data_IF_841014136366
#
_entry.id   IF_841014136366
#
_cell.length_a   1.000
_cell.length_b   1.000
_cell.length_c   1.000
_cell.angle_alpha   90.00
_cell.angle_beta   90.00
_cell.angle_gamma   90.00
#
_symmetry.space_group_name_H-M   'P 1'
#
loop_
_entity.id
_entity.type
_entity.pdbx_description
1 polymer ?
#
# COMPACT_ATOMS: atom_id res chain seq x y z
N UNK A 1 12.91 -0.09 -19.38
CA UNK A 1 13.35 1.61 -20.37
C UNK A 1 14.17 2.02 -19.32
N UNK A 2 15.29 2.87 -19.37
CA UNK A 2 15.60 3.44 -18.67
C UNK A 2 14.87 4.75 -17.80
N UNK A 3 15.70 5.12 -17.21
CA UNK A 3 14.43 6.23 -16.36
C UNK A 3 14.63 7.72 -17.17
N UNK A 4 15.40 7.95 -17.88
CA UNK A 4 15.89 9.34 -18.61
C UNK A 4 14.71 8.73 -19.91
N UNK A 5 14.16 7.55 -20.43
CA UNK A 5 13.59 7.55 -21.47
C UNK A 5 12.09 7.98 -20.45
N UNK A 6 12.13 7.53 -19.81
CA UNK A 6 9.99 7.53 -19.42
C UNK A 6 9.97 9.10 -18.86
N UNK A 7 11.49 10.06 -18.54
CA UNK A 7 11.34 11.49 -17.79
C UNK A 7 11.19 12.15 -19.86
N UNK A 8 11.48 11.90 -20.48
CA UNK A 8 11.56 11.95 -22.29
C UNK A 8 9.86 11.57 -22.59
N UNK A 9 9.46 11.11 -22.05
CA UNK A 9 8.29 10.52 -23.08
C UNK A 9 7.14 11.36 -22.24
N UNK A 10 7.39 11.77 -20.90
CA UNK A 10 6.39 12.17 -19.90
C UNK A 10 6.55 14.28 -20.64
N UNK A 11 7.59 14.46 -20.97
CA UNK A 11 7.67 15.55 -21.76
C UNK A 11 7.06 15.58 -22.70
N UNK A 12 7.00 14.59 -23.89
CA UNK A 12 6.28 14.85 -24.72
C UNK A 12 4.67 14.69 -24.62
N UNK A 13 4.23 13.82 -23.86
CA UNK A 13 2.95 13.49 -23.83
C UNK A 13 2.36 15.29 -22.84
N UNK A 14 3.03 15.22 -21.98
CA UNK A 14 2.29 17.18 -22.00
C UNK A 14 2.50 18.19 -22.37
N UNK A 15 3.57 17.94 -23.67
CA UNK A 15 3.58 18.82 -25.03
C UNK A 15 1.98 18.61 -25.75
N UNK A 16 1.99 17.02 -25.88
CA UNK A 16 0.91 16.94 -27.30
C UNK A 16 -0.64 17.24 -26.49
N UNK A 17 -0.72 17.23 -24.93
CA UNK A 17 -1.83 17.54 -24.25
C UNK A 17 -2.58 18.80 -24.67
N UNK A 18 -1.13 19.87 -24.59
CA UNK A 18 -1.08 21.23 -24.81
C UNK A 18 -1.45 21.54 -26.27
N UNK A 19 -1.17 20.81 -27.22
CA UNK A 19 -1.47 21.32 -28.76
C UNK A 19 -2.51 20.31 -29.01
N UNK A 20 -3.19 20.15 -28.19
CA UNK A 20 -4.99 19.35 -28.50
C UNK A 20 -5.02 18.43 -29.55
N UNK A 21 -2.99 17.34 -29.62
CA UNK A 21 -2.82 16.09 -30.17
C UNK A 21 -3.27 15.06 -29.37
N UNK A 22 -4.93 14.96 -29.08
CA UNK A 22 -5.30 13.66 -28.41
C UNK A 22 -4.67 12.45 -28.61
N UNK A 23 -4.57 11.79 -30.12
CA UNK A 23 -4.14 10.92 -30.43
C UNK A 23 -3.18 9.80 -29.69
N UNK A 24 -2.00 11.07 -29.93
CA UNK A 24 -0.23 10.48 -29.55
C UNK A 24 -0.44 10.65 -27.68
N UNK A 25 -1.08 11.30 -27.78
CA UNK A 25 -0.67 11.88 -25.99
C UNK A 25 -1.41 10.47 -25.82
N UNK A 26 -2.68 9.81 -26.28
CA UNK A 26 -2.82 8.85 -25.23
C UNK A 26 -2.46 7.83 -25.68
N UNK A 27 -1.68 7.24 -26.60
CA UNK A 27 -0.90 6.16 -26.96
C UNK A 27 0.52 6.24 -25.91
N UNK A 28 0.93 7.49 -25.49
CA UNK A 28 2.16 7.92 -24.51
C UNK A 28 2.03 7.90 -23.26
N UNK A 29 0.29 7.57 -22.71
CA UNK A 29 -0.30 7.39 -21.83
C UNK A 29 -0.17 5.97 -21.38
N UNK A 30 -0.39 4.92 -22.69
CA UNK A 30 -0.28 3.95 -22.57
C UNK A 30 0.53 3.27 -22.24
N UNK A 31 2.00 3.86 -23.23
CA UNK A 31 3.66 3.34 -23.00
C UNK A 31 4.11 3.91 -21.55
N UNK A 32 3.62 4.94 -20.54
CA UNK A 32 3.89 5.27 -19.81
C UNK A 32 3.31 4.26 -18.64
N UNK A 33 1.84 4.08 -18.83
CA UNK A 33 1.23 3.33 -18.22
C UNK A 33 1.39 1.68 -17.98
N UNK A 34 1.88 0.86 -19.51
CA UNK A 34 3.18 -0.14 -19.18
C UNK A 34 4.59 -0.33 -18.74
N UNK A 35 5.07 0.73 -19.11
CA UNK A 35 6.17 1.22 -18.13
C UNK A 35 6.34 1.50 -16.80
N UNK A 36 4.79 1.73 -16.32
CA UNK A 36 5.05 1.94 -14.78
C UNK A 36 4.38 0.15 -14.42
N UNK A 37 3.76 -0.11 -14.79
CA UNK A 37 3.61 -1.43 -14.75
C UNK A 37 4.28 -2.63 -14.41
N UNK A 38 5.54 -2.34 -15.20
CA UNK A 38 6.97 -3.43 -15.93
C UNK A 38 7.42 -3.16 -14.12
N UNK A 39 7.96 -1.39 -14.37
CA UNK A 39 8.56 -1.28 -13.06
C UNK A 39 7.91 -2.45 -11.64
N UNK A 40 6.56 -1.72 -11.42
CA UNK A 40 5.89 -2.65 -10.67
C UNK A 40 6.17 -4.16 -10.51
N UNK A 41 5.98 -4.95 -11.93
CA UNK A 41 6.65 -6.22 -11.97
C UNK A 41 7.86 -6.45 -11.35
N UNK A 42 8.40 -5.77 -11.42
CA UNK A 42 10.05 -5.81 -10.75
C UNK A 42 10.03 -6.39 -9.53
N UNK A 43 9.21 -5.89 -9.20
CA UNK A 43 8.89 -6.02 -7.80
C UNK A 43 7.94 -6.27 -7.23
N UNK A 44 7.96 -8.09 -6.56
CA UNK A 44 7.03 -8.34 -6.48
C UNK A 44 5.52 -8.20 -5.45
N UNK A 45 5.92 -6.50 -5.59
CA UNK A 45 4.94 -5.65 -4.15
C UNK A 45 4.29 -4.88 -5.22
N UNK A 46 2.62 -4.94 -4.92
CA UNK A 46 2.04 -3.91 -5.84
C UNK A 46 1.72 -2.73 -4.66
N UNK A 47 1.72 -1.29 -4.55
CA UNK A 47 1.36 -0.47 -3.60
C UNK A 47 -0.14 0.04 -3.62
N UNK A 48 -0.36 -0.51 -4.73
CA UNK A 48 -1.66 -0.25 -5.20
C UNK A 48 -3.08 -1.28 -4.08
N UNK A 49 -2.31 -2.12 -3.61
CA UNK A 49 -3.33 -2.94 -2.71
C UNK A 49 -3.40 -2.30 -1.22
N UNK A 50 -2.80 -0.85 -1.01
CA UNK A 50 -2.69 0.03 0.29
C UNK A 50 -3.53 0.93 -0.18
N UNK A 51 -4.09 1.34 -1.21
CA UNK A 51 -5.19 2.41 -1.60
C UNK A 51 -6.67 2.33 -1.08
N UNK A 52 -7.38 2.97 -0.43
CA UNK A 52 -9.15 2.82 -0.57
C UNK A 52 -9.62 2.56 -1.45
N UNK A 53 -9.77 1.67 -2.40
CA UNK A 53 -10.46 1.79 -3.76
C UNK A 53 -11.78 2.60 -3.17
N UNK A 54 -12.57 3.58 -4.14
CA UNK A 54 -14.33 3.75 -4.37
C UNK A 54 -14.84 4.25 -3.14
N UNK A 55 -13.85 4.97 -2.75
CA UNK A 55 -14.14 5.85 -1.35
C UNK A 55 -14.36 7.17 -2.01
N UNK A 56 -15.93 7.64 -1.97
CA UNK A 56 -16.56 9.14 -2.82
C UNK A 56 -16.01 10.56 -1.46
N UNK A 57 -15.73 10.48 -0.71
CA UNK A 57 -15.11 10.91 0.18
C UNK A 57 -13.34 11.60 0.67
N UNK A 58 -12.90 10.48 0.64
CA UNK A 58 -11.58 10.68 0.97
C UNK A 58 -10.90 10.02 -0.74
N UNK A 59 -11.04 10.80 -1.36
CA UNK A 59 -10.46 10.35 -3.12
C UNK A 59 -9.24 10.75 -3.04
N UNK A 60 -8.32 11.30 -2.26
CA UNK A 60 -7.15 11.43 -2.09
C UNK A 60 -5.89 9.90 -1.26
N UNK A 61 -7.12 9.27 -1.10
CA UNK A 61 -6.74 8.00 -0.67
C UNK A 61 -6.63 6.81 -1.36
N UNK A 62 -7.02 7.00 -2.65
CA UNK A 62 -7.40 5.93 -3.88
C UNK A 62 -6.05 5.93 -4.47
N UNK A 63 -4.88 7.17 -4.66
CA UNK A 63 -3.66 6.77 -5.27
C UNK A 63 -2.40 6.78 -4.03
N UNK A 64 -1.44 6.69 -4.50
CA UNK A 64 0.08 6.69 -4.03
C UNK A 64 0.37 8.09 -4.07
N UNK A 65 0.82 8.49 -2.85
CA UNK A 65 1.65 9.91 -2.71
C UNK A 65 3.17 9.28 -2.49
N UNK A 66 3.79 10.66 -3.26
CA UNK A 66 4.94 10.49 -3.81
C UNK A 66 5.69 11.84 -2.76
N UNK A 67 6.49 11.28 -1.68
CA UNK A 67 7.23 12.10 -0.81
C UNK A 67 8.47 11.85 -0.68
N UNK A 68 9.44 12.37 -1.61
CA UNK A 68 10.77 12.71 -1.44
C UNK A 68 11.59 10.83 -1.94
N UNK A 69 12.04 10.76 -0.95
CA UNK A 69 12.60 9.16 -1.37
C UNK A 69 11.04 8.48 -0.86
N UNK A 70 9.96 8.50 -0.65
CA UNK A 70 9.14 7.51 -0.26
C UNK A 70 7.95 7.96 -1.45
N UNK A 71 7.43 6.15 -2.13
CA UNK A 71 6.00 6.54 -2.16
C UNK A 71 5.18 5.85 -1.55
N UNK A 72 4.13 6.38 -0.71
CA UNK A 72 2.84 6.17 0.04
C UNK A 72 1.78 5.43 0.12
N UNK A 73 1.49 4.74 0.46
CA UNK A 73 -0.69 4.74 0.40
C UNK A 73 -1.01 3.91 1.29
N UNK A 74 -2.31 4.27 1.43
CA UNK A 74 -3.05 4.24 2.66
C UNK A 74 -4.59 3.48 2.29
N UNK A 75 -5.00 2.59 3.25
CA UNK A 75 -6.92 2.89 3.13
C UNK A 75 -7.41 3.06 5.09
N UNK A 76 -6.61 3.82 5.37
CA UNK A 76 -6.63 3.99 6.79
C UNK A 76 -5.92 3.26 7.87
N UNK A 77 -6.25 2.06 7.70
CA UNK A 77 -6.36 0.80 8.52
C UNK A 77 -4.89 0.33 8.55
N UNK A 78 -4.50 0.44 7.13
CA UNK A 78 -2.77 -0.15 7.43
C UNK A 78 -2.21 1.31 6.13
N UNK A 79 -0.75 1.20 6.42
CA UNK A 79 -0.15 2.18 5.56
C UNK A 79 1.12 1.67 5.04
N UNK A 80 1.81 1.87 4.22
CA UNK A 80 2.48 1.08 3.38
C UNK A 80 3.46 2.73 2.93
N UNK A 81 5.41 3.05 3.31
CA UNK A 81 5.79 3.65 2.87
C UNK A 81 7.24 3.24 1.75
N UNK A 82 7.55 2.87 0.92
CA UNK A 82 8.15 2.09 0.40
C UNK A 82 9.38 3.21 -0.46
N UNK A 83 10.31 2.81 0.39
CA UNK A 83 11.47 3.73 0.20
C UNK A 83 12.07 3.81 -1.71
N UNK A 84 12.23 4.30 -2.48
CA UNK A 84 13.02 4.38 -3.40
C UNK A 84 13.64 5.92 -4.41
N UNK A 85 13.96 5.66 -5.46
CA UNK A 85 14.13 6.88 -6.37
C UNK A 85 12.78 7.27 -7.60
N UNK A 86 12.05 8.03 -7.02
CA UNK A 86 10.85 8.69 -7.65
C UNK A 86 11.25 9.55 -8.64
N UNK A 87 10.58 9.49 -9.59
CA UNK A 87 10.13 10.94 -10.73
C UNK A 87 10.17 11.86 -10.13
N UNK A 88 10.32 13.21 -10.16
CA UNK A 88 10.83 14.64 -9.69
C UNK A 88 9.65 14.92 -10.24
N UNK A 89 8.98 14.75 -10.90
CA UNK A 89 7.47 15.63 -11.53
C UNK A 89 6.55 14.86 -10.70
N UNK A 90 6.22 13.47 -9.86
CA UNK A 90 5.49 13.05 -9.70
C UNK A 90 5.77 13.50 -8.13
N UNK A 91 6.73 13.94 -7.44
CA UNK A 91 6.70 14.91 -6.27
C UNK A 91 5.47 16.04 -5.79
N UNK A 92 5.05 15.14 -4.58
CA UNK A 92 3.92 15.96 -4.15
C UNK A 92 2.62 15.75 -4.74
N UNK A 93 2.63 14.69 -5.42
CA UNK A 93 1.45 14.54 -6.35
C UNK A 93 0.95 13.53 -5.64
N UNK A 94 -0.74 12.87 -5.39
CA UNK A 94 -1.09 11.79 -5.63
C UNK A 94 -1.15 10.85 -7.22
N UNK A 95 -0.64 9.89 -7.21
CA UNK A 95 -1.21 9.23 -8.32
C UNK A 95 -2.25 8.03 -8.59
N UNK A 96 -3.40 7.56 -8.41
CA UNK A 96 -3.78 6.25 -9.38
C UNK A 96 -3.11 5.09 -10.05
N UNK A 97 -3.76 3.73 -9.86
CA UNK A 97 -3.09 3.01 -10.50
C UNK A 97 -3.31 2.89 -12.28
N UNK A 98 -4.27 3.91 -12.89
CA UNK A 98 -4.50 4.22 -14.05
C UNK A 98 -3.67 5.45 -14.40
N UNK A 99 -2.75 5.56 -13.50
CA UNK A 99 -1.79 6.93 -13.72
C UNK A 99 -2.30 8.82 -13.88
N UNK A 100 -3.22 8.58 -13.24
CA UNK A 100 -4.07 9.67 -13.46
C UNK A 100 -3.93 10.57 -11.94
N UNK A 101 -3.49 11.78 -11.54
CA UNK A 101 -3.75 12.26 -10.80
C UNK A 101 -4.37 13.36 -10.17
N UNK A 102 -5.10 12.73 -8.38
CA UNK A 102 -5.99 13.39 -7.59
C UNK A 102 -5.37 14.00 -7.22
N UNK A 103 -6.03 15.57 -7.61
CA UNK A 103 -6.02 16.98 -6.86
C UNK A 103 -6.38 16.27 -5.13
N UNK A 104 -5.70 17.69 -4.19
CA UNK A 104 -5.66 16.93 -3.01
C UNK A 104 -4.82 17.30 -1.91
N UNK A 105 -4.90 16.90 -0.48
CA UNK A 105 -4.00 16.89 0.48
C UNK A 105 -4.12 15.49 1.16
N UNK A 106 -2.23 14.76 0.78
CA UNK A 106 -2.34 13.42 1.62
C UNK A 106 -1.99 13.72 2.82
N UNK A 107 -2.78 12.78 3.64
CA UNK A 107 -2.60 12.89 5.41
C UNK A 107 -1.27 12.69 5.87
N UNK A 108 -0.18 13.56 6.89
CA UNK A 108 0.44 13.66 6.96
C UNK A 108 1.04 12.13 7.47
N UNK A 109 1.26 11.54 6.80
CA UNK A 109 1.67 9.98 7.24
C UNK A 109 3.25 9.61 8.01
N UNK A 110 3.85 10.85 8.06
CA UNK A 110 5.32 11.07 8.97
C UNK A 110 4.95 11.11 10.37
N UNK A 111 3.50 11.75 10.37
CA UNK A 111 3.22 12.12 12.30
C UNK A 111 2.51 10.38 12.66
N UNK A 112 2.91 9.34 11.84
CA UNK A 112 2.65 8.12 12.16
C UNK A 112 3.61 7.32 12.70
N UNK A 113 5.07 8.17 12.66
CA UNK A 113 6.86 7.21 12.92
C UNK A 113 6.81 7.37 14.53
N UNK A 114 6.94 6.88 15.48
CA UNK A 114 7.34 6.78 16.61
C UNK A 114 8.29 7.55 17.05
N UNK A 115 8.47 8.49 17.50
CA UNK A 115 9.96 9.00 17.72
C UNK A 115 10.53 8.06 18.80
N UNK A 116 9.94 7.36 19.13
CA UNK A 116 10.71 6.72 20.66
C UNK A 116 9.92 4.76 20.32
N UNK A 117 11.00 4.15 19.78
CA UNK A 117 10.63 2.92 19.16
C UNK A 117 10.86 2.21 20.85
N UNK A 118 11.22 2.44 21.93
CA UNK A 118 11.49 1.97 23.12
C UNK A 118 10.41 1.35 23.41
N UNK A 119 9.32 1.39 24.01
CA UNK A 119 7.88 1.16 24.30
C UNK A 119 7.71 -0.26 23.30
N UNK A 120 7.87 -0.51 22.12
CA UNK A 120 7.41 -1.12 21.18
C UNK A 120 8.32 -2.63 21.20
N UNK A 121 7.75 -3.85 20.99
CA UNK A 121 8.32 -4.80 21.11
C UNK A 121 8.24 -5.74 19.78
N UNK A 122 9.22 -6.37 19.10
CA UNK A 122 9.32 -7.00 18.28
C UNK A 122 8.38 -8.18 17.83
N UNK A 123 7.80 -8.37 17.18
CA UNK A 123 6.48 -10.13 17.03
C UNK A 123 7.03 -10.47 16.03
N UNK A 124 8.07 -11.65 15.87
CA UNK A 124 7.85 -12.13 14.32
C UNK A 124 7.03 -13.06 13.95
N UNK A 125 6.50 -12.77 12.50
CA UNK A 125 5.00 -13.39 12.33
C UNK A 125 5.43 -14.52 11.66
N UNK A 126 5.13 -15.85 11.47
CA UNK A 126 5.41 -16.92 10.96
C UNK A 126 4.56 -17.00 9.47
N UNK A 127 4.35 -16.51 8.41
CA UNK A 127 3.29 -16.32 7.47
C UNK A 127 2.95 -17.52 6.83
N UNK A 128 3.64 -18.46 7.14
CA UNK A 128 3.29 -19.92 6.90
C UNK A 128 1.92 -20.47 7.97
N UNK A 129 1.92 -20.29 9.17
CA UNK A 129 0.84 -20.22 10.06
C UNK A 129 -0.48 -19.01 9.97
N UNK A 130 0.25 -18.00 9.43
CA UNK A 130 -0.84 -16.94 9.09
C UNK A 130 -1.72 -17.83 7.92
N UNK A 131 -0.89 -18.03 6.72
CA UNK A 131 -1.53 -18.61 5.71
C UNK A 131 -2.60 -19.83 5.72
N UNK A 132 -2.30 -20.89 6.54
CA UNK A 132 -2.84 -21.68 6.93
C UNK A 132 -4.04 -21.64 8.11
N UNK A 133 -3.90 -20.34 8.92
CA UNK A 133 -5.57 -19.96 9.48
C UNK A 133 -6.48 -19.33 8.62
N UNK A 134 -5.80 -18.69 7.62
CA UNK A 134 -6.40 -17.93 6.80
C UNK A 134 -7.51 -18.99 5.72
N UNK A 135 -6.58 -20.52 5.83
CA UNK A 135 -7.26 -21.51 4.88
C UNK A 135 -8.42 -22.15 5.80
N UNK A 136 -7.89 -22.11 6.90
CA UNK A 136 -8.82 -22.59 7.91
C UNK A 136 -9.87 -21.79 7.84
N UNK A 137 -10.24 -20.60 8.13
CA UNK A 137 -11.56 -19.82 8.07
C UNK A 137 -11.99 -19.96 6.77
N UNK A 138 -11.64 -19.79 5.45
CA UNK A 138 -11.86 -20.08 4.19
C UNK A 138 -12.70 -21.42 4.23
N UNK A 139 -12.42 -22.54 4.61
CA UNK A 139 -12.63 -23.99 4.96
C UNK A 139 -14.17 -23.99 5.65
N UNK A 140 -13.75 -23.51 7.14
CA UNK A 140 -15.11 -23.08 8.00
C UNK A 140 -16.13 -21.98 7.53
N UNK A 141 -15.80 -21.01 6.75
CA UNK A 141 -17.05 -20.11 5.99
C UNK A 141 -17.61 -20.57 5.04
N UNK A 142 -17.07 -21.84 4.24
CA UNK A 142 -17.45 -22.73 3.35
C UNK A 142 -18.20 -23.13 3.80
N UNK A 143 -17.98 -23.73 4.87
CA UNK A 143 -18.97 -25.02 5.67
C UNK A 143 -20.21 -24.55 6.21
N UNK A 144 -20.29 -23.51 6.40
CA UNK A 144 -21.23 -22.65 7.18
C UNK A 144 -22.25 -21.88 6.17
N UNK A 145 -21.74 -21.48 5.32
CA UNK A 145 -22.44 -20.69 4.59
C UNK A 145 -22.72 -21.13 2.73
N UNK A 146 -22.10 -21.90 2.37
CA UNK A 146 -22.02 -22.78 0.98
C UNK A 146 -21.57 -22.29 -0.15
N UNK A 147 -20.45 -21.09 0.69
CA UNK A 147 -19.85 -20.07 -0.70
C UNK A 147 -18.77 -20.14 -0.18
N UNK A 148 -17.71 -20.18 -0.89
CA UNK A 148 -16.20 -19.70 -1.09
C UNK A 148 -16.05 -18.12 -0.66
N UNK A 149 -15.39 -17.72 0.37
CA UNK A 149 -14.85 -16.46 0.22
C UNK A 149 -13.40 -16.25 0.40
N UNK A 150 -12.96 -15.08 -0.78
CA UNK A 150 -11.45 -14.98 -0.59
C UNK A 150 -11.20 -14.56 1.22
N UNK A 151 -11.60 -13.49 1.51
CA UNK A 151 -11.81 -12.66 2.58
C UNK A 151 -13.04 -12.30 2.90
N UNK A 152 -13.18 -12.40 4.45
CA UNK A 152 -14.24 -12.13 5.60
C UNK A 152 -13.85 -10.99 6.45
N UNK A 153 -14.63 -9.55 6.35
CA UNK A 153 -13.64 -9.13 7.72
C UNK A 153 -13.80 -9.13 9.05
N UNK A 154 -14.83 -10.16 9.17
CA UNK A 154 -14.79 -11.18 10.78
C UNK A 154 -13.53 -11.47 11.09
N UNK A 155 -12.38 -12.17 10.07
CA UNK A 155 -11.68 -12.96 10.67
C UNK A 155 -10.20 -12.15 10.51
N UNK A 156 -10.00 -12.53 12.31
CA UNK A 156 -8.77 -11.90 13.06
C UNK A 156 -7.79 -13.05 13.37
N UNK A 157 -6.75 -12.84 13.36
CA UNK A 157 -5.08 -13.37 13.58
C UNK A 157 -4.54 -12.55 14.99
N UNK A 158 -4.79 -13.19 16.06
CA UNK A 158 -4.26 -13.13 17.14
C UNK A 158 -2.66 -12.90 17.32
N UNK A 159 -2.00 -11.68 17.47
CA UNK A 159 -0.24 -11.30 17.43
C UNK A 159 -0.24 -11.01 18.95
N UNK A 160 -0.05 -11.71 20.35
CA UNK A 160 0.65 -11.59 21.53
C UNK A 160 0.05 -10.85 21.95
N UNK A 161 -1.96 -10.87 22.20
CA UNK A 161 -3.18 -11.29 22.55
C UNK A 161 -3.84 -9.49 21.75
N UNK A 162 -3.05 -9.06 20.59
CA UNK A 162 -3.47 -7.91 19.98
C UNK A 162 -4.02 -8.70 18.48
N UNK A 163 -5.20 -8.19 18.13
CA UNK A 163 -5.77 -8.75 17.15
C UNK A 163 -6.06 -8.05 15.95
N UNK A 164 -5.61 -8.62 15.08
CA UNK A 164 -5.45 -7.70 13.52
C UNK A 164 -6.41 -8.58 12.83
N UNK A 165 -6.96 -7.73 11.68
CA UNK A 165 -7.97 -8.21 10.30
C UNK A 165 -7.03 -8.88 9.39
N UNK A 166 -7.56 -10.63 9.58
CA UNK A 166 -6.43 -11.34 8.31
C UNK A 166 -5.90 -10.63 7.34
N UNK A 167 -7.23 -10.38 6.61
CA UNK A 167 -6.78 -9.53 5.20
C UNK A 167 -5.88 -8.44 5.33
N UNK A 168 -5.54 -7.78 6.24
CA UNK A 168 -4.82 -6.61 6.12
C UNK A 168 -3.56 -6.77 6.60
N UNK A 169 -3.30 -8.18 7.70
CA UNK A 169 -2.00 -8.51 7.97
C UNK A 169 -1.00 -9.19 7.06
N UNK A 170 -2.03 -9.88 6.14
CA UNK A 170 -1.79 -10.62 4.79
C UNK A 170 -1.46 -9.56 3.92
N UNK A 171 -1.88 -8.46 3.84
CA UNK A 171 -1.23 -7.46 2.85
C UNK A 171 0.37 -7.02 3.18
N UNK A 172 0.28 -6.79 4.50
CA UNK A 172 1.76 -6.30 5.13
C UNK A 172 2.39 -7.39 4.67
N UNK A 173 2.40 -8.61 5.30
CA UNK A 173 3.34 -10.04 5.19
C UNK A 173 3.51 -9.80 3.51
N UNK A 174 2.76 -9.52 2.62
CA UNK A 174 2.90 -9.54 1.29
C UNK A 174 4.40 -8.85 0.69
N UNK A 175 4.47 -7.72 1.22
CA UNK A 175 5.79 -7.32 1.20
C UNK A 175 7.03 -7.37 1.37
N UNK A 176 6.80 -8.95 2.06
CA UNK A 176 8.40 -9.84 2.27
C UNK A 176 8.47 -8.95 4.61
N UNK A 177 8.02 -7.89 4.77
CA UNK A 177 8.40 -7.75 6.22
C UNK A 177 7.68 -9.18 6.91
N UNK A 178 8.48 -9.48 8.00
CA UNK A 178 8.01 -10.58 8.55
C UNK A 178 7.95 -10.46 10.64
N UNK A 179 7.88 -9.09 10.66
CA UNK A 179 8.30 -8.75 11.83
C UNK A 179 7.24 -6.84 12.57
N UNK A 180 6.16 -7.17 13.10
CA UNK A 180 5.54 -6.39 13.83
C UNK A 180 6.31 -6.00 15.25
N UNK A 181 6.12 -4.47 15.06
CA UNK A 181 6.44 -4.10 16.56
C UNK A 181 5.22 -3.10 17.46
N UNK A 182 4.75 -3.90 18.16
CA UNK A 182 3.58 -4.09 18.52
C UNK A 182 4.17 -2.59 20.24
N UNK A 183 3.19 -2.03 20.04
CA UNK A 183 3.27 -1.28 21.95
C UNK A 183 2.71 -1.70 22.84
N UNK A 184 3.80 -1.99 23.98
CA UNK A 184 3.35 -2.83 25.06
C UNK A 184 2.32 -2.61 25.95
N UNK A 185 2.27 -1.55 25.96
CA UNK A 185 0.90 -1.04 27.16
C UNK A 185 -0.32 -0.18 26.02
N UNK A 186 -0.20 -0.04 24.88
CA UNK A 186 -0.97 0.82 24.49
C UNK A 186 -1.47 -0.38 23.31
N UNK A 187 -2.01 -1.24 23.51
CA UNK A 187 -2.12 -2.33 22.44
C UNK A 187 -3.32 -1.72 21.18
N UNK A 188 -4.08 -0.26 21.47
CA UNK A 188 -4.65 -0.04 20.39
C UNK A 188 -4.00 0.85 19.55
N UNK A 189 -2.83 1.21 19.96
CA UNK A 189 -1.86 2.08 18.64
C UNK A 189 -1.49 1.22 17.38
N UNK A 190 -1.35 1.84 16.42
CA UNK A 190 -0.58 1.01 15.16
C UNK A 190 0.21 -0.09 15.62
N UNK A 191 0.49 -0.81 14.89
CA UNK A 191 1.46 -1.75 15.41
C UNK A 191 3.09 -1.24 14.21
N UNK A 192 3.81 -0.87 14.34
CA UNK A 192 4.51 -0.73 13.08
C UNK A 192 5.43 -1.87 12.55
N UNK A 193 5.70 -1.50 11.35
CA UNK A 193 6.53 -2.82 10.50
C UNK A 193 7.48 -1.99 9.64
N UNK A 194 8.85 -2.47 9.53
CA UNK A 194 9.88 -1.92 9.01
C UNK A 194 10.90 -2.87 8.29
N UNK A 195 11.34 -2.35 7.64
CA UNK A 195 12.94 -3.12 6.60
C UNK A 195 13.72 -2.40 5.81
N UNK A 196 14.44 -2.69 5.30
CA UNK A 196 14.92 -1.79 4.58
C UNK A 196 14.72 -0.83 3.75
N UNK A 197 13.50 -1.38 2.85
CA UNK A 197 13.03 -0.90 1.61
C UNK A 197 11.39 -0.06 2.26
N UNK A 198 11.00 -1.15 3.31
CA UNK A 198 9.43 -0.57 3.77
C UNK A 198 9.77 0.18 4.97
N UNK A 199 8.82 0.78 5.35
CA UNK A 199 7.97 1.60 6.82
C UNK A 199 6.66 1.43 6.22
N UNK A 200 5.88 0.99 7.68
CA UNK A 200 4.67 0.70 7.73
C UNK A 200 4.19 0.88 8.98
N UNK A 201 2.29 0.78 9.10
CA UNK A 201 1.74 0.60 10.33
C UNK A 201 0.72 -0.21 9.97
N UNK A 202 0.46 -0.78 10.65
CA UNK A 202 -1.48 -1.64 10.41
C UNK A 202 -2.28 -1.30 11.97
N UNK A 203 -3.26 -1.07 12.05
CA UNK A 203 -4.20 -0.51 12.73
C UNK A 203 -4.65 -2.17 13.83
N UNK A 204 -4.59 -2.94 14.92
CA UNK A 204 -5.43 -3.20 15.63
C UNK A 204 -6.57 -3.16 15.60
N UNK A 205 -7.25 -4.50 15.66
CA UNK A 205 -9.34 -4.26 16.15
C UNK A 205 -9.43 -4.43 17.23
N UNK A 206 -10.07 -3.11 17.67
CA UNK A 206 -10.26 -2.76 18.82
C UNK A 206 -11.78 -3.73 19.55
N UNK A 207 -11.82 -4.46 20.21
CA UNK A 207 -13.01 -4.82 20.44
C UNK A 207 -13.86 -4.28 20.88
#
# INVERSE_FOLDING_TARGET
MKQSSIDKLSRVYNFLEKEEQSGMAELIKEVLRAESQQMNCNTKFDIYKFVLPKDKYRTQLQGVFYDGEYRVATDQIKLIAQKGEWPEELQGKIVKSDGSIIDGHFPNWRSLIPKDMTPYKPHKIDKAAVAAKIEAFRLEHKAEYGKSTQWCDEWRIDIDGVLFSAKHLWTILSTGIDTLYIHEREQYRAAIVSNDEFWGAIMPVVK
#
